data_IF_585083609362
#
_entry.id   IF_585083609362
#
_cell.length_a   1.000
_cell.length_b   1.000
_cell.length_c   1.000
_cell.angle_alpha   90.00
_cell.angle_beta   90.00
_cell.angle_gamma   90.00
#
_symmetry.space_group_name_H-M   'P 1'
#
loop_
_entity.id
_entity.type
_entity.pdbx_description
1 polymer ?
#
# COMPACT_ATOMS: atom_id res chain seq x y z
N UNK A 1 19.73 -19.32 7.65
CA UNK A 1 18.57 -18.63 8.18
C UNK A 1 17.95 -17.49 7.82
N UNK A 2 18.69 -16.91 6.63
CA UNK A 2 17.78 -15.68 6.19
C UNK A 2 17.27 -16.60 4.77
N UNK A 3 17.86 -17.57 4.65
CA UNK A 3 16.84 -18.64 3.28
C UNK A 3 15.59 -19.40 3.49
N UNK A 4 15.70 -19.66 5.41
CA UNK A 4 14.20 -20.29 5.95
C UNK A 4 13.14 -19.02 5.62
N UNK A 5 13.77 -17.56 5.70
CA UNK A 5 12.98 -16.18 5.67
C UNK A 5 11.88 -16.27 4.44
N UNK A 6 13.25 -16.32 3.43
CA UNK A 6 12.89 -16.49 1.92
C UNK A 6 11.80 -17.43 1.55
N UNK A 7 12.31 -18.50 1.65
CA UNK A 7 11.17 -19.98 1.57
C UNK A 7 9.71 -19.19 2.35
N UNK A 8 9.68 -18.61 3.45
CA UNK A 8 8.05 -18.59 3.96
C UNK A 8 7.85 -17.14 3.17
N UNK A 9 8.66 -16.30 2.94
CA UNK A 9 7.82 -15.01 2.02
C UNK A 9 7.13 -15.79 0.67
N UNK A 10 8.22 -17.06 -0.36
CA UNK A 10 7.81 -17.40 -1.19
C UNK A 10 6.81 -18.59 -0.84
N UNK A 11 6.40 -18.91 -0.18
CA UNK A 11 5.35 -19.95 0.61
C UNK A 11 3.63 -18.54 0.11
N UNK A 12 3.93 -17.88 0.86
CA UNK A 12 3.14 -16.81 0.88
C UNK A 12 2.33 -16.17 -0.50
N UNK A 13 3.60 -16.09 -1.25
CA UNK A 13 3.29 -15.50 -2.85
C UNK A 13 2.77 -16.59 -3.60
N UNK A 14 2.94 -17.60 -3.64
CA UNK A 14 2.04 -18.95 -3.85
C UNK A 14 0.74 -19.15 -3.44
N UNK A 15 0.49 -18.38 -2.33
CA UNK A 15 -1.11 -18.69 -1.63
C UNK A 15 -1.27 -19.84 -0.92
N UNK A 16 0.03 -20.34 -0.17
CA UNK A 16 0.43 -21.05 0.12
C UNK A 16 0.24 -20.76 2.36
N UNK A 17 -0.94 -20.28 1.86
CA UNK A 17 -0.90 -19.21 3.79
C UNK A 17 -0.31 -19.75 4.85
N UNK A 18 -1.74 -20.90 5.06
CA UNK A 18 -0.83 -21.99 6.17
C UNK A 18 0.24 -22.37 6.01
N UNK A 19 1.31 -22.97 5.63
CA UNK A 19 2.72 -23.38 5.85
C UNK A 19 3.70 -21.92 5.31
N UNK A 20 3.73 -20.76 5.18
CA UNK A 20 3.87 -19.87 5.23
C UNK A 20 3.74 -19.33 6.59
N UNK A 21 2.51 -18.91 7.43
CA UNK A 21 2.54 -18.48 9.02
C UNK A 21 3.37 -19.94 9.79
N UNK A 22 2.77 -21.17 9.86
CA UNK A 22 3.88 -22.11 10.30
C UNK A 22 4.87 -21.91 10.55
N UNK A 23 5.81 -21.58 9.25
CA UNK A 23 7.65 -21.00 9.57
C UNK A 23 8.03 -19.42 9.74
N UNK A 24 6.72 -18.74 9.60
CA UNK A 24 7.19 -16.98 10.03
C UNK A 24 7.29 -17.12 11.81
N UNK A 25 5.99 -18.13 12.30
CA UNK A 25 5.95 -18.91 13.80
C UNK A 25 6.99 -19.00 14.40
N UNK A 26 7.37 -20.04 13.57
CA UNK A 26 9.13 -20.60 14.14
C UNK A 26 9.68 -19.97 14.33
N UNK A 27 10.20 -18.58 13.04
CA UNK A 27 11.22 -17.87 12.92
C UNK A 27 11.17 -16.87 14.11
N UNK A 28 10.27 -16.51 14.38
CA UNK A 28 9.67 -15.27 15.42
C UNK A 28 10.37 -15.96 16.59
N UNK A 29 10.26 -17.17 17.19
CA UNK A 29 11.14 -17.54 18.00
C UNK A 29 12.18 -18.11 18.08
N UNK A 30 12.87 -18.70 17.01
CA UNK A 30 14.34 -19.50 16.67
C UNK A 30 15.12 -18.63 15.96
N UNK A 31 14.96 -17.81 15.21
CA UNK A 31 15.85 -16.72 14.30
C UNK A 31 16.72 -15.82 15.23
N UNK A 32 18.23 -15.31 14.55
CA UNK A 32 18.55 -14.33 14.64
C UNK A 32 17.68 -13.13 14.65
N UNK A 33 18.29 -12.09 15.38
CA UNK A 33 17.32 -11.17 16.11
C UNK A 33 16.96 -9.97 14.43
N UNK A 34 17.35 -9.73 13.74
CA UNK A 34 17.01 -9.52 12.56
C UNK A 34 15.61 -10.10 11.68
N UNK A 35 16.17 -11.52 11.89
CA UNK A 35 15.34 -12.79 11.35
C UNK A 35 14.05 -12.86 11.83
N UNK A 36 14.57 -12.48 13.41
CA UNK A 36 13.07 -12.30 14.25
C UNK A 36 12.32 -11.39 13.78
N UNK A 37 12.25 -10.19 13.98
CA UNK A 37 12.02 -8.96 13.82
C UNK A 37 11.07 -8.55 11.95
N UNK A 38 11.73 -9.38 10.94
CA UNK A 38 10.91 -9.55 9.91
C UNK A 38 10.39 -10.79 9.88
N UNK A 39 10.25 -11.87 10.57
CA UNK A 39 9.38 -12.48 10.76
C UNK A 39 8.21 -12.35 11.75
N UNK A 40 8.37 -11.37 12.12
CA UNK A 40 7.01 -11.00 13.50
C UNK A 40 6.11 -9.87 12.38
N UNK A 41 7.25 -8.99 11.56
CA UNK A 41 6.28 -8.44 10.55
C UNK A 41 5.71 -8.77 9.46
N UNK A 42 6.15 -9.93 8.86
CA UNK A 42 5.39 -10.45 7.68
C UNK A 42 3.90 -11.45 8.39
N UNK A 43 4.42 -12.21 9.39
CA UNK A 43 3.27 -12.73 10.38
C UNK A 43 2.42 -11.79 10.40
N UNK A 44 2.39 -10.77 11.15
CA UNK A 44 1.60 -9.53 11.06
C UNK A 44 0.61 -9.14 10.02
N UNK A 45 1.10 -9.14 8.86
CA UNK A 45 1.18 -8.70 8.09
C UNK A 45 0.22 -9.88 7.16
N UNK A 46 0.57 -11.16 7.39
CA UNK A 46 -0.40 -12.09 6.74
C UNK A 46 -1.50 -12.30 7.46
N UNK A 47 -1.62 -12.13 8.90
CA UNK A 47 -2.77 -12.09 10.03
C UNK A 47 -3.67 -10.93 9.44
N UNK A 48 -3.18 -9.66 8.87
CA UNK A 48 -4.35 -8.93 8.97
C UNK A 48 -4.79 -9.17 7.24
N UNK A 49 -4.12 -9.84 6.49
CA UNK A 49 -4.35 -10.31 5.09
C UNK A 49 -5.77 -11.11 4.89
N UNK A 50 -5.98 -11.90 6.25
CA UNK A 50 -6.54 -13.05 6.64
C UNK A 50 -7.64 -12.54 7.85
N UNK A 51 -7.87 -11.59 8.21
CA UNK A 51 -8.47 -11.08 8.80
C UNK A 51 -8.36 -11.24 10.88
N UNK A 52 -7.13 -11.96 11.29
CA UNK A 52 -6.97 -12.32 12.30
C UNK A 52 -5.82 -10.66 12.73
N UNK A 53 -7.09 -10.04 13.15
CA UNK A 53 -6.42 -8.76 13.61
C UNK A 53 -5.17 -8.89 15.13
N UNK A 54 -6.14 -9.73 15.89
CA UNK A 54 -5.29 -9.94 17.32
C UNK A 54 -3.92 -10.25 16.80
N UNK A 55 -3.74 -11.62 15.94
CA UNK A 55 -2.50 -12.13 16.06
C UNK A 55 -1.66 -11.09 15.39
N UNK A 56 -1.83 -10.12 14.73
CA UNK A 56 -1.31 -9.40 14.15
C UNK A 56 -0.79 -8.07 15.11
N UNK A 57 -1.85 -7.71 15.85
CA UNK A 57 -1.22 -6.69 17.20
C UNK A 57 -0.59 -7.30 17.91
N UNK A 58 -0.07 -8.55 18.19
CA UNK A 58 0.78 -9.00 19.45
C UNK A 58 1.97 -8.76 18.50
N UNK A 59 2.06 -9.73 17.18
CA UNK A 59 3.46 -9.46 16.58
C UNK A 59 4.08 -8.06 16.29
N UNK A 60 3.15 -7.28 16.15
CA UNK A 60 3.28 -5.38 15.90
C UNK A 60 3.83 -5.11 17.20
N UNK A 61 3.05 -5.37 18.41
CA UNK A 61 3.43 -4.66 19.54
C UNK A 61 5.01 -5.30 20.20
N UNK A 62 5.38 -6.76 19.76
CA UNK A 62 6.44 -7.40 20.21
C UNK A 62 7.74 -6.75 19.30
N UNK A 63 7.40 -5.79 18.32
CA UNK A 63 8.42 -4.71 17.58
C UNK A 63 8.63 -3.48 18.17
N UNK A 64 7.44 -2.99 19.21
CA UNK A 64 7.17 -1.47 19.47
C UNK A 64 6.51 -1.05 18.40
N UNK A 65 6.04 -1.20 17.87
CA UNK A 65 4.94 -0.89 17.05
C UNK A 65 3.70 -0.30 17.52
N UNK A 66 3.14 0.47 17.34
CA UNK A 66 2.38 1.66 18.72
C UNK A 66 0.88 1.85 17.48
N UNK A 67 0.94 1.79 16.26
CA UNK A 67 0.03 2.10 15.04
C UNK A 67 -0.03 1.12 14.10
N UNK A 68 -0.87 0.56 13.66
CA UNK A 68 -0.88 0.23 12.33
C UNK A 68 -2.31 0.64 11.15
N UNK A 69 -2.48 0.18 10.15
CA UNK A 69 -4.05 0.94 9.47
C UNK A 69 -5.11 -0.50 10.12
N UNK A 70 -6.26 -0.32 9.86
CA UNK A 70 -7.02 -0.68 10.57
C UNK A 70 -7.16 -1.68 10.01
N UNK A 71 -7.82 -2.80 10.35
CA UNK A 71 -7.99 -3.77 10.18
C UNK A 71 -8.77 -4.28 8.64
N UNK A 72 -10.09 -3.52 8.50
CA UNK A 72 -11.21 -3.82 7.41
C UNK A 72 -9.82 -2.96 6.31
N UNK A 73 -9.00 -2.17 6.28
CA UNK A 73 -8.18 -1.76 5.11
C UNK A 73 -7.78 -3.56 4.38
N UNK A 74 -6.98 -3.91 5.35
CA UNK A 74 -6.38 -5.19 4.80
C UNK A 74 -7.21 -6.63 3.98
N UNK A 75 -8.04 -6.56 4.15
CA UNK A 75 -9.20 -7.31 3.75
C UNK A 75 -9.94 -6.79 2.37
N UNK A 76 -9.82 -5.85 1.74
CA UNK A 76 -10.50 -5.07 0.74
C UNK A 76 -11.93 -4.88 0.84
N UNK A 77 -12.66 -4.98 -0.35
CA UNK A 77 -14.11 -5.18 -0.59
C UNK A 77 -14.46 -6.39 -0.05
N UNK A 78 -14.15 -7.56 0.70
CA UNK A 78 -14.68 -8.83 1.00
C UNK A 78 -15.60 -8.16 2.40
N UNK A 79 -15.27 -7.58 2.95
CA UNK A 79 -15.96 -7.08 3.63
C UNK A 79 -17.00 -5.87 2.72
N UNK A 80 -18.50 -6.67 2.54
CA UNK A 80 -19.14 -5.78 2.35
C UNK A 80 -19.93 -4.34 2.51
N UNK A 81 -20.91 -3.56 2.50
CA UNK A 81 -21.44 -2.10 2.90
C UNK A 81 -21.37 -1.64 4.75
N UNK A 82 -21.18 -3.11 5.49
CA UNK A 82 -21.41 -2.92 6.39
C UNK A 82 -20.72 -2.37 8.00
N UNK A 83 -19.25 -1.82 7.50
CA UNK A 83 -18.34 -1.50 8.31
C UNK A 83 -18.27 0.00 8.26
N UNK A 84 -19.16 1.04 7.87
CA UNK A 84 -19.27 2.26 7.75
C UNK A 84 -20.40 3.00 8.68
N UNK A 85 -20.28 2.46 9.75
CA UNK A 85 -21.21 2.90 11.42
C UNK A 85 -20.16 3.11 12.33
N UNK A 86 -19.29 4.29 12.23
CA UNK A 86 -18.92 5.46 12.87
C UNK A 86 -18.87 6.44 12.90
N UNK A 87 -19.64 7.57 13.28
CA UNK A 87 -20.20 8.50 12.30
C UNK A 87 -19.15 9.92 12.10
N UNK A 88 -17.55 9.74 12.77
CA UNK A 88 -16.70 10.80 12.28
C UNK A 88 -15.94 9.89 11.64
N UNK A 89 -15.05 8.71 11.82
CA UNK A 89 -13.67 8.17 11.14
C UNK A 89 -14.49 8.24 9.64
N UNK A 90 -15.69 7.27 9.66
CA UNK A 90 -16.38 7.03 8.14
C UNK A 90 -16.05 8.19 7.19
N UNK A 91 -15.92 9.09 7.15
CA UNK A 91 -15.64 10.37 6.10
C UNK A 91 -14.67 10.37 5.59
N UNK A 92 -12.97 10.05 5.84
CA UNK A 92 -12.07 10.69 5.78
C UNK A 92 -11.12 9.87 4.47
N UNK A 93 -11.39 8.44 4.47
CA UNK A 93 -10.79 7.51 3.50
C UNK A 93 -11.53 6.66 2.78
N UNK A 94 -11.30 6.90 1.34
CA UNK A 94 -12.17 5.70 0.29
C UNK A 94 -11.36 5.04 -0.40
N UNK A 95 -11.53 3.76 -0.82
CA UNK A 95 -10.71 3.35 -1.82
C UNK A 95 -11.57 2.91 -2.75
N UNK A 96 -11.23 2.95 -4.15
CA UNK A 96 -12.03 2.86 -5.38
C UNK A 96 -11.29 1.35 -6.34
N UNK A 97 -12.00 0.35 -5.96
CA UNK A 97 -10.88 -0.21 -6.86
C UNK A 97 -11.55 -0.22 -8.19
N UNK A 98 -10.35 -0.27 -9.43
CA UNK A 98 -10.77 -0.70 -10.68
C UNK A 98 -11.38 0.86 -11.00
N UNK A 99 -10.93 2.20 -10.60
CA UNK A 99 -11.86 3.60 -10.41
C UNK A 99 -11.22 4.46 -11.96
N UNK A 100 -10.50 3.27 -12.94
CA UNK A 100 -9.96 3.78 -14.37
C UNK A 100 -10.71 2.59 -15.13
N UNK A 101 -10.98 3.00 -16.51
CA UNK A 101 -11.19 2.12 -17.45
C UNK A 101 -9.75 1.51 -18.30
N UNK A 102 -9.45 0.12 -18.39
CA UNK A 102 -8.85 -0.42 -18.59
C UNK A 102 -7.74 0.28 -19.28
N UNK A 103 -7.82 0.61 -20.64
CA UNK A 103 -7.11 1.69 -21.57
C UNK A 103 -6.65 2.72 -21.32
N UNK A 104 -7.20 3.40 -20.22
CA UNK A 104 -6.61 4.74 -19.48
C UNK A 104 -5.85 4.25 -18.30
N UNK A 105 -5.96 3.43 -17.72
CA UNK A 105 -4.84 3.09 -17.07
C UNK A 105 -3.82 2.43 -17.20
N UNK A 106 -3.72 1.55 -18.80
CA UNK A 106 -2.31 0.99 -19.52
C UNK A 106 -1.99 2.42 -19.98
N UNK A 107 -2.55 3.60 -20.16
CA UNK A 107 -1.87 5.27 -20.90
C UNK A 107 -1.18 5.64 -19.58
N UNK A 108 -1.95 5.36 -18.44
CA UNK A 108 -1.50 6.14 -17.33
C UNK A 108 0.00 5.14 -17.07
N UNK A 109 0.06 4.20 -16.70
CA UNK A 109 1.22 3.41 -16.44
C UNK A 109 2.05 3.61 -17.21
N UNK A 110 2.31 3.43 -18.74
CA UNK A 110 2.83 4.14 -19.74
C UNK A 110 3.76 5.25 -19.45
N UNK A 111 2.63 6.10 -19.00
CA UNK A 111 3.76 7.73 -19.03
C UNK A 111 4.19 7.85 -17.72
N UNK A 112 3.56 6.98 -16.71
CA UNK A 112 3.96 6.68 -15.52
C UNK A 112 5.86 6.08 -15.57
N UNK A 113 5.68 5.06 -16.61
CA UNK A 113 7.08 4.46 -16.53
C UNK A 113 8.66 5.27 -17.30
N UNK A 114 7.79 6.29 -18.11
CA UNK A 114 8.57 7.30 -18.87
C UNK A 114 9.88 7.37 -18.12
N UNK A 115 10.85 7.23 -18.54
CA UNK A 115 12.69 7.93 -17.68
C UNK A 115 12.00 9.50 -17.92
N UNK A 116 11.68 10.26 -18.72
CA UNK A 116 11.57 11.82 -18.85
C UNK A 116 10.74 11.79 -17.07
N UNK A 117 9.66 11.29 -17.37
CA UNK A 117 8.34 12.04 -16.14
C UNK A 117 9.41 12.16 -14.92
N UNK A 118 10.43 10.96 -14.74
CA UNK A 118 11.01 10.46 -13.28
C UNK A 118 11.84 11.82 -13.17
N UNK A 119 12.83 11.87 -14.42
CA UNK A 119 13.67 13.22 -14.60
C UNK A 119 13.39 14.50 -14.38
N UNK A 120 12.01 14.75 -14.96
CA UNK A 120 11.38 16.41 -14.61
C UNK A 120 11.17 16.53 -13.73
N UNK A 121 10.62 15.55 -12.30
CA UNK A 121 9.95 15.63 -11.35
C UNK A 121 11.10 16.00 -10.07
N UNK A 122 12.68 16.05 -10.75
CA UNK A 122 13.93 16.61 -10.31
C UNK A 122 13.68 15.68 -8.78
N UNK A 123 13.31 14.80 -8.37
CA UNK A 123 13.30 13.84 -7.36
C UNK A 123 14.31 13.12 -6.82
N UNK A 124 15.32 13.19 -5.79
CA UNK A 124 16.80 12.79 -5.63
C UNK A 124 16.34 10.76 -6.12
N UNK A 125 15.62 10.61 -6.34
CA UNK A 125 15.64 8.82 -6.29
C UNK A 125 14.42 8.95 -7.42
N UNK A 126 14.61 7.57 -8.19
CA UNK A 126 13.59 6.87 -9.18
C UNK A 126 12.82 5.97 -8.80
N UNK A 127 12.89 5.26 -7.49
CA UNK A 127 12.24 5.00 -6.80
C UNK A 127 10.76 5.33 -6.12
N UNK A 128 10.57 6.08 -5.61
CA UNK A 128 9.19 7.08 -5.68
C UNK A 128 9.14 8.46 -5.82
N UNK A 129 7.87 8.89 -5.93
CA UNK A 129 8.13 10.38 -5.74
C UNK A 129 6.22 10.39 -5.19
N UNK A 130 6.12 11.45 -4.73
CA UNK A 130 4.90 12.19 -4.61
C UNK A 130 4.80 13.59 -4.72
N UNK A 131 3.67 14.33 -5.44
CA UNK A 131 3.44 15.78 -5.69
C UNK A 131 2.20 15.82 -5.57
N UNK A 132 1.83 17.02 -4.71
CA UNK A 132 0.15 17.41 -4.82
C UNK A 132 0.25 18.76 -5.80
N UNK A 133 -1.01 19.03 -6.45
CA UNK A 133 -1.38 19.98 -7.27
C UNK A 133 -2.67 20.86 -6.90
N UNK A 134 -2.93 21.85 -7.04
CA UNK A 134 -4.41 22.08 -7.05
C UNK A 134 -5.23 22.00 -8.47
N UNK A 135 -6.41 21.37 -7.74
CA UNK A 135 -7.54 20.78 -9.12
C UNK A 135 -7.99 22.07 -9.35
N UNK A 136 -8.19 22.37 -10.82
CA UNK A 136 -9.11 23.38 -11.80
C UNK A 136 -7.68 24.27 -12.03
N UNK A 137 -6.63 24.01 -12.37
CA UNK A 137 -5.04 24.07 -12.59
C UNK A 137 -5.22 23.14 -13.87
N UNK A 138 -4.55 23.68 -14.96
CA UNK A 138 -4.23 22.63 -16.14
C UNK A 138 -2.74 21.92 -16.02
N UNK A 139 -2.90 20.71 -15.99
CA UNK A 139 -1.67 19.88 -15.52
C UNK A 139 -0.72 20.06 -16.78
N UNK A 140 0.59 19.88 -16.50
CA UNK A 140 1.66 20.05 -17.68
C UNK A 140 1.09 18.59 -18.50
N UNK A 141 1.26 17.83 -17.76
CA UNK A 141 0.71 16.34 -18.49
C UNK A 141 -0.80 16.74 -18.96
N UNK A 142 -1.48 16.25 -19.93
CA UNK A 142 -2.79 16.30 -20.31
C UNK A 142 -3.77 14.89 -20.00
N UNK A 143 -3.06 13.75 -19.42
CA UNK A 143 -3.45 12.97 -19.34
C UNK A 143 -3.62 12.43 -17.55
N UNK A 144 -2.83 12.68 -17.04
CA UNK A 144 -2.43 13.47 -15.57
C UNK A 144 -3.82 14.36 -14.93
N UNK A 145 -3.72 15.50 -15.94
CA UNK A 145 -5.15 16.50 -15.32
C UNK A 145 -6.57 15.60 -15.84
N UNK A 146 -6.85 15.18 -17.01
CA UNK A 146 -8.03 14.99 -17.47
C UNK A 146 -8.54 13.14 -16.39
N UNK A 147 -7.11 12.61 -15.67
CA UNK A 147 -7.78 11.32 -14.88
C UNK A 147 -7.86 12.32 -13.32
N UNK A 148 -7.07 13.20 -13.23
CA UNK A 148 -7.68 13.89 -12.04
C UNK A 148 -9.03 14.65 -12.31
N UNK A 149 -9.22 15.60 -13.43
CA UNK A 149 -10.66 16.22 -13.18
C UNK A 149 -11.98 15.35 -13.42
N UNK A 150 -11.69 14.17 -14.12
CA UNK A 150 -12.53 12.71 -13.95
C UNK A 150 -12.71 12.53 -12.62
N UNK A 151 -12.05 12.19 -11.62
CA UNK A 151 -12.03 12.00 -10.16
C UNK A 151 -12.65 12.59 -9.24
N UNK A 152 -12.55 14.06 -9.56
CA UNK A 152 -12.78 15.14 -8.85
C UNK A 152 -14.35 15.40 -8.21
N UNK A 153 -14.89 14.77 -9.33
CA UNK A 153 -16.21 14.81 -9.57
C UNK A 153 -16.74 13.69 -8.63
N UNK A 154 -16.19 12.76 -8.78
CA UNK A 154 -16.27 11.20 -7.71
C UNK A 154 -16.11 12.11 -6.37
N UNK A 155 -14.84 12.34 -6.08
CA UNK A 155 -14.12 12.56 -4.79
C UNK A 155 -15.02 13.66 -4.41
N UNK A 156 -15.70 14.70 -4.84
CA UNK A 156 -16.72 15.57 -3.91
C UNK A 156 -17.56 14.86 -3.88
N UNK A 157 -18.56 14.24 -4.58
CA UNK A 157 -19.64 13.55 -3.82
C UNK A 157 -19.38 12.83 -2.94
N UNK A 158 -18.52 11.94 -3.02
CA UNK A 158 -18.04 11.59 -1.78
C UNK A 158 -17.77 11.63 -0.52
N UNK A 159 -16.70 12.84 -0.71
CA UNK A 159 -16.34 13.53 0.37
C UNK A 159 -17.72 14.82 1.22
N UNK A 160 -18.52 15.13 0.09
CA UNK A 160 -19.23 16.15 0.31
C UNK A 160 -18.99 17.79 0.19
N UNK A 161 -17.76 17.71 -0.12
CA UNK A 161 -17.11 18.73 -0.17
C UNK A 161 -16.44 18.83 -1.38
N UNK A 162 -15.94 20.97 -1.89
CA UNK A 162 -15.13 21.20 -2.81
C UNK A 162 -13.81 20.13 -2.55
N UNK A 163 -13.31 19.42 -3.33
CA UNK A 163 -11.85 18.61 -3.75
C UNK A 163 -10.31 20.24 -4.30
N UNK A 164 -10.39 20.68 -3.03
CA UNK A 164 -9.13 21.72 -4.08
C UNK A 164 -7.30 21.11 -4.71
N UNK A 165 -6.92 19.78 -4.28
CA UNK A 165 -6.33 19.42 -4.40
C UNK A 165 -6.13 18.03 -4.72
N UNK A 166 -5.47 17.68 -5.85
CA UNK A 166 -4.93 16.03 -5.83
C UNK A 166 -3.53 15.80 -5.27
N UNK A 167 -3.14 14.83 -4.91
CA UNK A 167 -1.93 13.86 -4.64
C UNK A 167 -1.49 12.76 -5.49
N UNK A 168 -0.42 12.92 -6.41
CA UNK A 168 -0.10 11.90 -7.31
C UNK A 168 1.00 11.05 -6.61
N UNK A 169 0.91 9.50 -6.47
CA UNK A 169 1.79 9.15 -5.79
C UNK A 169 2.64 8.11 -6.54
N UNK A 170 3.92 7.81 -7.12
CA UNK A 170 4.14 6.93 -7.84
C UNK A 170 5.33 5.85 -6.75
N UNK A 171 4.99 4.50 -7.12
CA UNK A 171 6.39 4.16 -6.61
C UNK A 171 6.70 3.18 -7.61
N UNK A 172 8.22 2.80 -7.97
CA UNK A 172 8.80 1.71 -8.92
C UNK A 172 9.24 0.34 -7.95
N UNK A 173 8.47 0.17 -7.43
CA UNK A 173 8.60 -1.52 -6.79
C UNK A 173 8.73 -2.66 -7.58
N UNK A 174 10.20 -3.47 -6.89
CA UNK A 174 10.29 -4.44 -7.74
C UNK A 174 8.74 -5.48 -7.17
N UNK A 175 8.86 -6.90 -7.57
CA UNK A 175 7.93 -7.62 -8.09
C UNK A 175 7.96 -8.29 -6.63
N UNK A 176 6.95 -8.18 -5.43
CA UNK A 176 7.25 -8.90 -4.05
C UNK A 176 7.70 -7.97 -3.34
N UNK A 177 8.01 -6.80 -3.58
CA UNK A 177 8.24 -5.83 -2.41
C UNK A 177 7.42 -5.34 -1.91
N UNK A 178 5.92 -5.45 -2.18
CA UNK A 178 4.92 -4.48 -1.71
C UNK A 178 4.45 -4.86 -0.76
N UNK A 179 5.16 -4.29 0.50
CA UNK A 179 4.58 -4.79 1.99
C UNK A 179 3.44 -4.48 2.16
N UNK A 180 2.14 -4.31 1.26
CA UNK A 180 0.93 -3.96 1.39
C UNK A 180 0.79 -2.45 1.62
N UNK A 181 1.37 -1.70 1.96
CA UNK A 181 1.43 0.01 2.02
C UNK A 181 0.62 0.46 1.15
N UNK A 182 -0.42 0.56 0.37
CA UNK A 182 -1.44 1.24 -0.50
C UNK A 182 -1.14 2.84 0.24
N UNK A 183 -1.11 3.23 1.62
CA UNK A 183 -1.28 4.49 2.12
C UNK A 183 0.48 5.56 2.74
N UNK A 184 0.70 6.54 2.19
CA UNK A 184 2.16 6.90 2.94
C UNK A 184 1.58 7.31 4.36
N UNK A 185 1.99 6.10 5.23
CA UNK A 185 2.53 6.63 6.74
C UNK A 185 3.27 5.67 7.20
N UNK A 186 4.08 4.68 5.97
CA UNK A 186 5.22 4.26 6.65
C UNK A 186 5.73 3.94 4.80
N UNK A 187 7.14 4.58 4.77
CA UNK A 187 7.89 3.88 3.27
C UNK A 187 8.37 2.80 4.15
N UNK A 188 8.44 1.99 3.57
CA UNK A 188 9.38 0.32 3.67
C UNK A 188 10.45 0.73 3.10
N UNK A 189 11.51 1.56 3.77
CA UNK A 189 12.35 1.87 3.39
C UNK A 189 13.46 1.11 3.49
N UNK A 190 12.97 -0.23 3.95
CA UNK A 190 14.18 -1.39 3.73
C UNK A 190 13.83 -2.40 2.44
N UNK A 191 13.13 -2.14 1.86
CA UNK A 191 12.49 -2.61 0.42
C UNK A 191 12.91 -1.87 -0.80
N UNK A 192 13.41 -0.51 -0.26
CA UNK A 192 13.99 0.20 -1.27
C UNK A 192 15.16 0.35 -2.04
N UNK A 193 16.27 -0.47 -0.69
CA UNK A 193 17.51 -0.62 -1.05
C UNK A 193 17.48 -1.74 -2.19
N UNK A 194 18.46 -1.21 -3.07
CA UNK A 194 18.87 -2.37 -4.23
C UNK A 194 20.21 -2.55 -3.11
N UNK A 195 20.17 -4.38 -3.61
CA UNK A 195 21.34 -4.95 -2.91
C UNK A 195 22.16 -4.84 -4.49
#
# INVERSE_FOLDING_TARGET
>A
MRDAFVAAVKLKTNGKFEEAAAKLRSLTKKGKRNVRAAARHELAVLALQRGDATVADEELCALGLRYRLSAPLWLGARQGPALLSSDSMARSVRVLDNALPEEVFQQLRQALLAPKFWEEHGYPTDEFFSYSMPLGRRHPRKLLGAVATRFRRTAEVLAGEECGRVEWWTHRRSAGADSGHQLHFDLDELGMRRE
#
